data_IF_399118280315
#
_entry.id   IF_399118280315
#
_cell.length_a   1.000
_cell.length_b   1.000
_cell.length_c   1.000
_cell.angle_alpha   90.00
_cell.angle_beta   90.00
_cell.angle_gamma   90.00
#
_symmetry.space_group_name_H-M   'P 1'
#
loop_
_entity.id
_entity.type
_entity.pdbx_description
1 polymer ?
#
# COMPACT_ATOMS: atom_id res chain seq x y z
N UNK A 1 -7.36 -11.37 30.22
CA UNK A 1 -6.88 -10.55 29.68
C UNK A 1 -7.18 -11.11 28.24
N UNK A 2 -8.97 -10.69 27.94
CA UNK A 2 -8.69 -11.03 26.11
C UNK A 2 -8.09 -9.76 25.78
N UNK A 3 -7.20 -10.31 24.66
CA UNK A 3 -6.38 -9.13 24.17
C UNK A 3 -7.92 -9.60 23.08
N UNK A 4 -8.46 -8.09 22.22
CA UNK A 4 -9.26 -8.10 21.18
C UNK A 4 -8.68 -8.02 20.05
N UNK A 5 -8.81 -9.45 19.40
CA UNK A 5 -8.18 -9.94 17.79
C UNK A 5 -7.74 -9.15 16.59
N UNK A 6 -9.10 -8.19 16.94
CA UNK A 6 -9.98 -7.35 15.76
C UNK A 6 -8.62 -6.04 16.42
N UNK A 7 -8.42 -5.46 17.23
CA UNK A 7 -8.35 -4.18 17.86
C UNK A 7 -6.25 -4.22 17.35
N UNK A 8 -6.21 -5.88 17.89
CA UNK A 8 -5.00 -5.98 17.49
C UNK A 8 -4.26 -5.98 15.88
N UNK A 9 -5.25 -7.00 15.19
CA UNK A 9 -5.13 -6.67 13.85
C UNK A 9 -5.46 -5.52 13.03
N UNK A 10 -6.31 -4.14 13.63
CA UNK A 10 -6.03 -3.01 12.72
C UNK A 10 -5.00 -2.14 13.38
N UNK A 11 -4.30 -2.33 14.22
CA UNK A 11 -3.16 -1.38 15.05
C UNK A 11 -2.09 -2.44 14.35
N UNK A 12 -1.97 -3.56 13.54
CA UNK A 12 -1.03 -4.37 12.47
C UNK A 12 -1.40 -3.29 11.86
N UNK A 13 -2.25 -3.44 11.05
CA UNK A 13 -2.63 -2.77 9.84
C UNK A 13 -2.16 -1.74 9.29
N UNK A 14 -2.51 -0.72 10.52
CA UNK A 14 -1.80 0.80 10.39
C UNK A 14 -0.19 0.73 10.73
N UNK A 15 0.06 -0.01 11.19
CA UNK A 15 1.88 -0.19 11.40
C UNK A 15 2.31 -0.56 10.05
N UNK A 16 1.41 -1.62 9.65
CA UNK A 16 1.75 -2.32 8.18
C UNK A 16 1.86 -0.88 7.22
N UNK A 17 0.99 -0.15 6.94
CA UNK A 17 0.22 0.88 5.90
C UNK A 17 1.92 2.27 6.36
N UNK A 18 2.11 2.09 7.73
CA UNK A 18 3.06 3.35 7.73
C UNK A 18 4.37 2.51 7.03
N UNK A 19 4.52 1.24 6.96
CA UNK A 19 6.01 1.24 7.22
C UNK A 19 6.57 0.56 5.29
N UNK A 20 4.89 0.93 4.96
CA UNK A 20 4.91 0.39 3.44
C UNK A 20 5.00 2.02 2.87
N UNK A 21 4.67 3.29 3.49
CA UNK A 21 4.34 4.65 3.27
C UNK A 21 5.75 4.93 3.46
N UNK A 22 6.97 4.55 4.35
CA UNK A 22 8.18 4.56 4.33
C UNK A 22 9.23 4.18 3.51
N UNK A 23 8.89 2.60 3.49
CA UNK A 23 9.44 1.93 1.97
C UNK A 23 9.25 3.05 0.96
N UNK A 24 8.27 3.29 0.53
CA UNK A 24 7.97 4.05 -1.12
C UNK A 24 8.39 5.00 -0.90
N UNK A 25 8.89 5.50 0.39
CA UNK A 25 9.09 7.08 0.24
C UNK A 25 11.18 6.57 0.00
N UNK A 26 11.59 5.89 0.44
CA UNK A 26 12.90 5.73 -0.15
C UNK A 26 13.05 5.22 -1.46
N UNK A 27 12.67 4.09 -1.76
CA UNK A 27 12.24 4.18 -3.27
C UNK A 27 11.72 5.18 -3.76
N UNK A 28 11.16 5.94 -3.68
CA UNK A 28 10.97 6.79 -4.62
C UNK A 28 12.23 7.97 -4.71
N UNK A 29 12.87 7.53 -3.69
CA UNK A 29 14.03 8.71 -3.83
C UNK A 29 15.45 8.09 -4.23
N UNK A 30 15.54 6.94 -4.02
CA UNK A 30 16.21 6.20 -5.10
C UNK A 30 15.96 5.27 -6.40
N UNK A 31 14.95 5.77 -6.77
CA UNK A 31 14.24 5.33 -8.13
C UNK A 31 15.02 6.58 -9.39
N UNK A 32 15.39 5.63 -10.71
CA UNK A 32 16.04 6.67 -11.82
C UNK A 32 14.76 7.19 -12.16
N UNK A 33 14.88 8.29 -13.12
CA UNK A 33 14.13 9.17 -13.49
C UNK A 33 13.03 8.15 -14.44
N UNK A 34 13.18 7.37 -15.06
CA UNK A 34 12.42 6.02 -15.66
C UNK A 34 11.73 5.17 -15.12
N UNK A 35 11.97 4.93 -13.54
CA UNK A 35 11.05 4.03 -13.29
C UNK A 35 10.13 5.47 -11.97
N UNK A 36 10.22 6.98 -11.67
CA UNK A 36 9.49 7.69 -11.67
C UNK A 36 7.94 7.65 -11.20
N UNK A 37 6.78 7.48 -12.99
CA UNK A 37 5.95 7.15 -13.10
C UNK A 37 5.15 5.98 -12.18
N UNK A 38 6.00 4.82 -12.67
CA UNK A 38 5.72 3.50 -11.60
C UNK A 38 5.79 4.04 -10.44
N UNK A 39 6.31 4.63 -9.88
CA UNK A 39 6.57 4.80 -8.35
C UNK A 39 5.53 5.75 -7.80
N UNK A 40 5.43 6.95 -8.43
CA UNK A 40 4.16 7.93 -8.70
C UNK A 40 2.94 7.02 -8.07
N UNK A 41 2.50 6.30 -9.42
CA UNK A 41 0.96 4.79 -9.39
C UNK A 41 1.34 4.12 -8.11
N UNK A 42 2.41 3.86 -7.55
CA UNK A 42 1.75 2.66 -6.57
C UNK A 42 1.89 3.76 -5.09
N UNK A 43 2.04 4.82 -5.24
CA UNK A 43 1.88 6.07 -4.10
C UNK A 43 0.72 6.50 -4.15
N UNK A 44 0.34 6.69 -5.60
CA UNK A 44 -0.98 6.81 -5.53
C UNK A 44 -2.50 6.21 -4.83
N UNK A 45 -1.85 4.96 -5.26
CA UNK A 45 -2.89 3.44 -4.94
C UNK A 45 -2.66 3.49 -3.84
N UNK A 46 -1.34 3.52 -3.16
CA UNK A 46 -1.28 3.71 -1.78
C UNK A 46 -2.23 4.57 -0.74
N UNK A 47 -2.41 5.89 -1.25
CA UNK A 47 -2.66 6.69 -1.27
C UNK A 47 -4.31 6.61 -0.69
N UNK A 48 -5.15 5.99 -1.74
CA UNK A 48 -6.31 5.36 -1.83
C UNK A 48 -6.55 4.67 -1.01
N UNK A 49 -5.88 3.80 -0.26
CA UNK A 49 -5.82 2.80 0.62
C UNK A 49 -5.52 3.25 1.92
N UNK A 50 -4.99 4.30 2.44
CA UNK A 50 -4.97 5.21 3.26
C UNK A 50 -6.26 6.09 3.35
N UNK A 51 -7.01 6.76 2.18
CA UNK A 51 -8.12 7.00 2.63
C UNK A 51 -9.25 5.93 2.81
N UNK A 52 -9.06 5.09 2.33
CA UNK A 52 -10.42 3.80 2.28
C UNK A 52 -10.23 3.42 4.17
N UNK A 53 -8.52 3.24 4.58
CA UNK A 53 -8.63 2.79 6.02
C UNK A 53 -8.88 4.02 7.06
N UNK A 54 -9.05 5.17 6.48
CA UNK A 54 -9.47 6.60 7.07
C UNK A 54 -10.76 6.46 8.44
N UNK A 55 -10.61 6.64 9.73
CA UNK A 55 -11.65 6.03 10.42
C UNK A 55 -12.20 4.80 10.22
N UNK A 56 -11.29 3.84 9.89
CA UNK A 56 -11.68 2.34 10.12
C UNK A 56 -11.35 2.10 11.91
N UNK A 57 -12.48 1.37 12.11
CA UNK A 57 -12.74 0.73 13.83
C UNK A 57 -13.24 -0.68 13.68
N UNK A 58 -13.59 -1.00 14.58
CA UNK A 58 -14.33 -2.66 15.15
C UNK A 58 -15.41 -2.48 14.11
N UNK A 59 -16.36 -1.58 14.35
CA UNK A 59 -17.61 -1.06 14.12
C UNK A 59 -18.09 -1.00 12.76
N UNK A 60 -16.62 0.10 11.94
CA UNK A 60 -16.77 0.28 10.47
C UNK A 60 -16.13 -0.80 9.58
N UNK A 61 -15.39 -1.60 9.97
CA UNK A 61 -14.83 -2.53 9.13
C UNK A 61 -15.85 -3.29 8.24
N UNK A 62 -16.87 -3.44 8.89
CA UNK A 62 -17.32 -4.57 7.75
C UNK A 62 -17.78 -3.79 6.44
N UNK A 63 -18.26 -2.64 6.81
CA UNK A 63 -18.48 -1.17 5.70
C UNK A 63 -17.55 -0.85 4.74
N UNK A 64 -16.08 -0.50 5.57
CA UNK A 64 -15.42 -0.03 4.66
C UNK A 64 -14.22 -1.43 4.55
N UNK A 65 -14.46 -2.45 4.52
CA UNK A 65 -13.97 -3.89 3.88
C UNK A 65 -13.78 -3.76 2.38
N UNK A 66 -14.90 -3.61 1.78
CA UNK A 66 -14.97 -3.02 0.22
C UNK A 66 -14.17 -2.46 -0.55
N UNK A 67 -13.98 -1.39 0.32
CA UNK A 67 -13.46 -0.22 0.01
C UNK A 67 -11.78 -0.28 -0.01
N UNK A 68 -11.60 -1.05 0.86
CA UNK A 68 -9.93 -1.28 1.26
C UNK A 68 -9.60 -2.44 0.35
N UNK A 69 -10.38 -3.46 0.12
CA UNK A 69 -9.93 -4.54 -0.73
C UNK A 69 -10.15 -3.82 -2.23
N UNK A 70 -10.46 -3.08 -2.61
CA UNK A 70 -10.59 -2.56 -4.03
C UNK A 70 -9.29 -1.47 -4.12
N UNK A 71 -9.01 -0.73 -2.85
CA UNK A 71 -7.50 -0.05 -2.76
C UNK A 71 -6.45 -0.96 -2.84
N UNK A 72 -6.53 -2.32 -1.79
CA UNK A 72 -5.44 -3.50 -1.95
C UNK A 72 -5.42 -3.89 -3.46
N UNK A 73 -6.31 -4.42 -4.33
CA UNK A 73 -6.12 -4.43 -5.87
C UNK A 73 -5.35 -3.65 -6.53
N UNK A 74 -5.61 -2.07 -6.14
CA UNK A 74 -4.89 -1.08 -6.77
C UNK A 74 -3.94 -1.42 -6.43
N UNK A 75 -3.21 -1.10 -5.04
CA UNK A 75 -1.89 -1.03 -4.71
C UNK A 75 -0.92 -2.34 -5.38
N UNK A 76 -2.10 -3.61 -5.60
CA UNK A 76 -0.89 -4.85 -6.18
C UNK A 76 -0.94 -4.50 -7.61
N UNK A 77 -2.09 -4.14 -8.21
CA UNK A 77 -1.62 -3.93 -9.94
C UNK A 77 -1.04 -2.71 -10.03
N UNK A 78 -0.48 -1.84 -9.17
CA UNK A 78 0.52 -0.60 -9.45
C UNK A 78 1.89 -1.44 -9.17
N UNK A 79 2.03 -2.43 -7.81
CA UNK A 79 3.44 -2.91 -7.60
C UNK A 79 3.65 -3.94 -8.51
N UNK A 80 2.87 -4.41 -9.65
CA UNK A 80 3.41 -5.70 -10.34
C UNK A 80 3.74 -4.54 -11.83
N UNK A 81 2.55 -4.01 -12.04
CA UNK A 81 3.56 -2.53 -12.97
C UNK A 81 4.46 -1.89 -12.46
N UNK A 82 5.01 -1.33 -11.59
CA UNK A 82 6.34 -1.30 -11.21
C UNK A 82 7.27 -2.31 -10.98
N UNK A 83 7.32 -3.79 -10.66
CA UNK A 83 8.10 -4.76 -10.78
C UNK A 83 8.39 -4.97 -12.20
N UNK A 84 7.58 -4.99 -13.39
CA UNK A 84 7.84 -5.25 -15.00
C UNK A 84 8.53 -4.04 -15.11
N UNK A 85 7.87 -2.74 -14.72
CA UNK A 85 9.14 -1.64 -15.75
C UNK A 85 10.46 -1.68 -14.92
N UNK A 86 10.66 -2.41 -13.73
CA UNK A 86 11.87 -2.62 -13.12
C UNK A 86 12.81 -3.74 -13.49
N UNK A 87 11.80 -4.92 -14.33
CA UNK A 87 12.50 -6.02 -15.14
C UNK A 87 12.87 -5.10 -16.47
N UNK A 88 12.22 -4.78 -16.45
CA UNK A 88 12.49 -3.76 -18.36
C UNK A 88 13.27 -3.15 -18.40
N UNK A 89 13.33 -2.15 -17.48
CA UNK A 89 14.83 -1.21 -17.22
C UNK A 89 16.08 -1.91 -16.99
N UNK A 90 16.14 -3.09 -16.13
CA UNK A 90 17.19 -3.87 -16.05
C UNK A 90 16.97 -5.08 -16.02
N UNK A 91 17.09 -5.48 -17.31
CA UNK A 91 17.29 -7.16 -17.97
C UNK A 91 18.58 -7.59 -17.56
N UNK A 92 18.74 -8.15 -16.48
CA UNK A 92 19.71 -8.91 -15.90
C UNK A 92 20.14 -8.95 -14.95
N UNK A 93 19.50 -8.27 -13.47
CA UNK A 93 19.65 -8.46 -11.91
C UNK A 93 19.21 -10.36 -11.78
#
# INVERSE_FOLDING_TARGET
>A
MSVEPLQDGLTALKTAMANVKSSLGAAAASASAALQPAVASVKTAFSELETAATGLSADTLRQKAPAINTALQHVGTAASSFATTLTQSCPGS
#
